data_IF_567460337096
#
_entry.id   IF_567460337096
#
_cell.length_a   1.000
_cell.length_b   1.000
_cell.length_c   1.000
_cell.angle_alpha   90.00
_cell.angle_beta   90.00
_cell.angle_gamma   90.00
#
_symmetry.space_group_name_H-M   'P 1'
#
loop_
_entity.id
_entity.type
_entity.pdbx_description
1 polymer ?
#
# COMPACT_ATOMS: atom_id res chain seq x y z
N UNK A 1 -23.88 -16.20 -8.35
CA UNK A 1 -22.51 -16.88 -9.12
C UNK A 1 -21.92 -18.03 -8.25
N UNK A 2 -22.63 -19.41 -9.14
CA UNK A 2 -21.80 -20.88 -9.28
C UNK A 2 -20.27 -20.45 -8.76
N UNK A 3 -19.82 -21.07 -7.43
CA UNK A 3 -18.85 -21.61 -7.52
C UNK A 3 -18.40 -22.53 -8.31
N UNK A 4 -17.49 -22.27 -9.07
CA UNK A 4 -16.91 -23.08 -9.91
C UNK A 4 -16.36 -24.33 -8.72
N UNK A 5 -15.87 -25.41 -9.06
CA UNK A 5 -15.39 -26.85 -8.74
C UNK A 5 -13.74 -26.32 -9.30
N UNK A 6 -13.12 -27.05 -8.09
CA UNK A 6 -11.06 -27.34 -8.16
C UNK A 6 -11.07 -27.32 -9.86
N UNK A 7 -11.74 -28.56 -9.94
CA UNK A 7 -11.37 -29.36 -11.39
C UNK A 7 -11.79 -28.45 -12.66
N UNK A 8 -12.38 -27.43 -12.72
CA UNK A 8 -13.15 -26.73 -13.52
C UNK A 8 -12.39 -25.81 -13.88
N UNK A 9 -11.24 -25.51 -12.61
CA UNK A 9 -10.35 -23.94 -12.56
C UNK A 9 -9.36 -24.72 -13.54
N UNK A 10 -8.90 -25.80 -12.81
CA UNK A 10 -7.48 -27.13 -13.28
C UNK A 10 -7.27 -27.46 -15.15
N UNK A 11 -8.83 -27.15 -15.17
CA UNK A 11 -9.13 -27.78 -16.87
C UNK A 11 -9.13 -26.44 -17.73
N UNK A 12 -9.79 -25.14 -17.57
CA UNK A 12 -9.82 -23.87 -17.92
C UNK A 12 -8.22 -23.43 -17.61
N UNK A 13 -7.76 -23.55 -16.89
CA UNK A 13 -6.26 -23.38 -16.70
C UNK A 13 -5.44 -23.52 -18.01
N UNK A 14 -5.41 -24.90 -17.59
CA UNK A 14 -4.70 -25.86 -18.56
C UNK A 14 -4.87 -25.57 -19.82
N UNK A 15 -6.44 -24.97 -20.20
CA UNK A 15 -6.57 -25.34 -21.39
C UNK A 15 -6.47 -23.79 -22.37
N UNK A 16 -6.12 -22.95 -21.26
CA UNK A 16 -5.77 -21.77 -21.79
C UNK A 16 -4.14 -21.49 -21.83
N UNK A 17 -3.72 -22.19 -20.72
CA UNK A 17 -2.38 -22.07 -20.88
C UNK A 17 -1.90 -23.23 -22.19
N UNK A 18 -2.42 -24.27 -22.44
CA UNK A 18 -2.23 -24.88 -24.25
C UNK A 18 -2.47 -24.01 -25.07
N UNK A 19 -3.43 -23.40 -25.09
CA UNK A 19 -3.82 -22.13 -26.55
C UNK A 19 -2.76 -21.42 -26.69
N UNK A 20 -2.44 -20.81 -25.29
CA UNK A 20 -1.80 -19.67 -25.29
C UNK A 20 -0.10 -19.98 -25.39
N UNK A 21 0.16 -21.10 -25.14
CA UNK A 21 1.69 -21.41 -25.58
C UNK A 21 1.38 -21.88 -26.47
N UNK A 22 0.99 -22.33 -27.63
CA UNK A 22 0.82 -22.61 -28.93
C UNK A 22 0.54 -21.72 -29.82
N UNK A 23 -0.39 -20.96 -29.53
CA UNK A 23 -0.24 -19.28 -30.23
C UNK A 23 0.87 -18.50 -30.17
N UNK A 24 2.18 -18.36 -29.15
CA UNK A 24 3.23 -18.05 -29.13
C UNK A 24 4.51 -18.88 -29.91
N UNK A 25 3.91 -20.44 -29.58
CA UNK A 25 5.25 -21.33 -30.54
C UNK A 25 4.75 -20.94 -31.92
N UNK A 26 3.88 -20.95 -32.67
CA UNK A 26 3.46 -20.64 -33.85
C UNK A 26 3.57 -19.82 -33.76
N UNK A 27 3.35 -18.54 -34.07
CA UNK A 27 4.01 -17.15 -34.22
C UNK A 27 5.51 -17.25 -34.62
N UNK A 28 6.38 -17.89 -33.48
CA UNK A 28 7.36 -18.01 -33.72
C UNK A 28 8.28 -18.85 -34.70
N UNK A 29 7.15 -20.35 -34.82
CA UNK A 29 7.71 -21.02 -35.49
C UNK A 29 7.87 -20.19 -37.29
N UNK A 30 6.22 -19.79 -37.65
CA UNK A 30 6.26 -19.56 -38.60
C UNK A 30 5.89 -17.80 -39.16
N UNK A 31 5.48 -16.41 -38.48
CA UNK A 31 5.56 -15.65 -38.59
C UNK A 31 6.26 -14.66 -38.08
N UNK A 32 7.39 -14.94 -37.60
CA UNK A 32 8.46 -14.94 -37.00
C UNK A 32 9.63 -14.48 -38.32
N UNK A 33 10.50 -13.40 -38.65
CA UNK A 33 11.40 -13.32 -39.47
C UNK A 33 12.28 -14.21 -39.34
N UNK A 34 12.81 -13.90 -38.13
CA UNK A 34 13.99 -14.42 -37.77
C UNK A 34 15.40 -13.20 -37.90
N UNK A 35 15.22 -12.18 -38.52
CA UNK A 35 16.19 -11.43 -38.77
C UNK A 35 16.42 -10.13 -37.79
N UNK A 36 17.66 -11.14 -36.76
CA UNK A 36 18.04 -10.35 -35.53
C UNK A 36 17.91 -9.15 -35.73
N UNK A 37 19.33 -8.94 -36.60
CA UNK A 37 19.50 -7.33 -36.67
C UNK A 37 18.43 -6.12 -37.04
N UNK A 38 17.27 -6.38 -37.11
CA UNK A 38 15.55 -5.68 -37.45
C UNK A 38 15.16 -5.55 -36.46
N UNK A 39 14.85 -6.95 -35.76
CA UNK A 39 14.32 -7.03 -34.25
C UNK A 39 14.84 -6.52 -33.07
N UNK A 40 16.02 -6.33 -33.07
CA UNK A 40 16.90 -6.09 -32.13
C UNK A 40 17.21 -4.80 -31.66
N UNK A 41 16.20 -4.06 -31.05
CA UNK A 41 16.53 -2.47 -31.55
C UNK A 41 15.84 -2.05 -29.74
N UNK A 42 15.74 -0.57 -29.72
CA UNK A 42 15.64 -0.21 -28.52
C UNK A 42 13.89 -0.85 -28.18
N UNK A 43 13.02 -0.63 -28.52
CA UNK A 43 11.73 -2.07 -28.36
C UNK A 43 12.24 -2.92 -27.60
N UNK A 44 13.18 -3.74 -27.93
CA UNK A 44 13.71 -5.32 -28.03
C UNK A 44 13.86 -4.92 -26.47
N UNK A 45 15.19 -4.09 -25.82
CA UNK A 45 15.81 -3.90 -24.82
C UNK A 45 14.51 -3.04 -24.11
N UNK A 46 13.99 -1.80 -24.42
CA UNK A 46 12.97 -1.76 -23.42
C UNK A 46 11.64 -2.37 -23.08
N UNK A 47 11.17 -3.69 -23.58
CA UNK A 47 10.40 -4.79 -23.74
C UNK A 47 11.22 -5.99 -22.82
N UNK A 48 12.30 -5.94 -22.57
CA UNK A 48 13.05 -6.39 -21.72
C UNK A 48 13.56 -6.08 -20.57
N UNK A 49 13.61 -5.31 -20.41
CA UNK A 49 13.61 -4.32 -18.76
C UNK A 49 12.40 -4.22 -18.17
N UNK A 50 11.32 -4.20 -18.71
CA UNK A 50 10.06 -4.14 -18.70
C UNK A 50 9.77 -5.43 -17.99
N UNK A 51 10.20 -6.73 -18.99
CA UNK A 51 10.06 -7.63 -18.32
C UNK A 51 10.34 -8.27 -17.06
N UNK A 52 11.87 -7.78 -17.29
CA UNK A 52 12.67 -8.08 -16.17
C UNK A 52 12.39 -7.68 -14.75
N UNK A 53 11.44 -6.37 -14.96
CA UNK A 53 11.47 -5.62 -14.09
C UNK A 53 9.92 -6.18 -12.92
N UNK A 54 9.64 -6.17 -13.90
CA UNK A 54 8.12 -6.58 -13.98
C UNK A 54 8.09 -8.50 -13.21
N UNK A 55 8.77 -9.03 -13.35
CA UNK A 55 9.18 -11.14 -12.85
C UNK A 55 9.71 -10.41 -11.90
N UNK A 56 11.08 -9.70 -11.82
CA UNK A 56 11.71 -8.99 -10.41
C UNK A 56 10.46 -8.73 -9.11
N UNK A 57 9.46 -7.78 -9.75
CA UNK A 57 8.77 -7.60 -8.76
C UNK A 57 7.98 -8.44 -8.38
N UNK A 58 6.99 -9.29 -9.27
CA UNK A 58 6.03 -10.28 -9.20
C UNK A 58 7.07 -11.38 -7.98
N UNK A 59 7.98 -12.11 -8.30
CA UNK A 59 8.44 -12.62 -7.38
C UNK A 59 9.32 -12.47 -6.27
N UNK A 60 9.54 -11.37 -5.91
CA UNK A 60 9.77 -10.63 -4.61
C UNK A 60 8.37 -10.49 -3.99
N UNK A 61 7.34 -9.90 -4.21
CA UNK A 61 6.15 -9.84 -3.49
C UNK A 61 5.67 -11.10 -3.19
N UNK A 62 5.55 -11.99 -4.43
CA UNK A 62 4.85 -13.57 -4.12
C UNK A 62 6.02 -14.17 -2.91
N UNK A 63 7.21 -14.37 -2.86
CA UNK A 63 8.20 -14.97 -2.02
C UNK A 63 7.82 -14.02 -0.46
N UNK A 64 7.70 -12.40 -1.04
CA UNK A 64 7.62 -11.98 0.43
C UNK A 64 6.10 -12.42 1.45
N UNK A 65 5.13 -12.22 0.35
CA UNK A 65 3.94 -12.95 1.08
C UNK A 65 3.92 -14.07 1.38
N UNK A 66 4.19 -15.07 1.28
CA UNK A 66 4.35 -16.48 1.60
C UNK A 66 5.45 -16.52 3.05
N UNK A 67 6.63 -15.94 2.87
CA UNK A 67 7.63 -15.64 4.30
C UNK A 67 6.69 -15.08 5.02
N UNK A 68 5.87 -13.97 5.25
CA UNK A 68 5.19 -13.48 6.19
C UNK A 68 4.20 -14.16 6.53
N UNK A 69 3.61 -14.62 5.82
CA UNK A 69 2.50 -15.62 6.42
C UNK A 69 2.84 -17.24 7.10
N UNK A 70 3.60 -17.78 6.42
CA UNK A 70 4.17 -18.92 7.39
C UNK A 70 4.91 -18.41 8.67
N UNK A 71 5.84 -17.23 8.32
CA UNK A 71 6.44 -16.53 9.77
C UNK A 71 5.15 -16.34 10.73
N UNK A 72 3.96 -15.62 10.06
CA UNK A 72 2.86 -15.89 11.33
C UNK A 72 2.26 -16.95 11.62
N UNK A 73 1.73 -18.06 11.24
CA UNK A 73 1.29 -19.23 11.30
C UNK A 73 2.00 -19.59 12.06
N UNK A 74 3.67 -19.93 12.06
CA UNK A 74 4.44 -20.45 12.84
C UNK A 74 4.45 -20.02 14.93
N UNK A 75 4.37 -18.63 14.46
CA UNK A 75 4.39 -17.84 15.86
C UNK A 75 2.93 -18.30 16.62
N UNK A 76 1.76 -18.15 15.62
CA UNK A 76 0.29 -18.55 16.24
C UNK A 76 0.49 -19.91 16.72
N UNK A 77 1.58 -20.94 15.95
CA UNK A 77 1.35 -22.47 16.40
C UNK A 77 1.97 -22.79 17.99
N UNK A 78 3.63 -22.23 17.89
CA UNK A 78 3.86 -21.99 18.86
C UNK A 78 3.06 -21.27 20.23
N UNK A 79 2.29 -20.60 19.97
CA UNK A 79 1.37 -19.88 21.21
C UNK A 79 0.38 -20.95 21.63
N UNK A 80 -0.14 -21.51 20.12
CA UNK A 80 -1.18 -22.87 20.96
C UNK A 80 -0.75 -24.10 21.13
N UNK A 81 0.39 -24.16 21.76
CA UNK A 81 1.51 -25.37 22.31
C UNK A 81 1.45 -26.16 21.16
N UNK A 82 1.76 -26.41 20.12
CA UNK A 82 2.01 -26.67 18.64
C UNK A 82 1.07 -27.24 18.10
N UNK A 83 -0.25 -27.34 18.21
CA UNK A 83 -1.52 -27.20 17.73
C UNK A 83 -1.86 -26.67 16.58
N UNK A 84 -2.43 -27.46 14.98
CA UNK A 84 -2.33 -26.91 13.94
C UNK A 84 -3.39 -25.39 14.05
N UNK A 85 -3.14 -24.57 13.16
CA UNK A 85 -3.85 -23.59 13.62
C UNK A 85 -4.54 -23.11 12.28
N UNK A 86 -6.14 -22.75 11.76
CA UNK A 86 -6.24 -22.48 10.66
C UNK A 86 -6.02 -21.46 9.88
N UNK A 87 -6.04 -21.15 8.83
CA UNK A 87 -5.38 -20.34 7.49
C UNK A 87 -5.79 -18.87 8.42
N UNK A 88 -4.46 -18.48 8.70
CA UNK A 88 -4.33 -16.64 9.20
C UNK A 88 -4.18 -15.78 7.73
N UNK A 89 -4.86 -14.71 7.71
CA UNK A 89 -4.66 -13.72 6.56
C UNK A 89 -3.90 -12.40 7.34
N UNK A 90 -3.26 -12.07 6.96
CA UNK A 90 -2.20 -10.45 7.45
C UNK A 90 -2.33 -9.43 6.11
N UNK A 91 -2.02 -8.58 6.95
CA UNK A 91 -1.92 -7.47 6.13
C UNK A 91 -0.46 -7.72 5.55
N UNK A 92 0.26 -7.63 4.40
CA UNK A 92 1.72 -7.85 4.16
C UNK A 92 2.14 -6.36 4.49
N UNK A 93 3.73 -5.87 4.60
CA UNK A 93 4.30 -5.11 4.98
C UNK A 93 5.77 -4.77 4.22
N UNK A 94 6.33 -4.07 3.79
CA UNK A 94 7.61 -3.91 3.36
C UNK A 94 7.31 -3.73 1.94
N UNK A 95 8.21 -3.04 1.03
CA UNK A 95 8.26 -3.03 -0.56
C UNK A 95 7.37 -2.06 -0.74
N UNK A 96 6.55 -2.78 -2.04
CA UNK A 96 5.43 -2.08 -2.57
C UNK A 96 4.45 -2.45 -2.14
N UNK A 97 3.95 -3.34 -0.92
CA UNK A 97 2.96 -3.52 -0.10
C UNK A 97 2.52 -2.46 0.20
N UNK A 98 3.25 -1.43 1.11
CA UNK A 98 2.70 -0.07 1.57
C UNK A 98 2.09 0.64 0.85
N UNK A 99 2.32 0.65 -0.90
CA UNK A 99 1.50 1.54 -1.74
C UNK A 99 0.25 0.51 -2.29
N UNK A 100 0.59 -0.48 -2.84
CA UNK A 100 -0.95 -1.16 -3.28
C UNK A 100 -0.82 -2.72 -2.81
N UNK A 101 -2.06 -3.00 -2.87
CA UNK A 101 -2.26 -4.35 -2.24
C UNK A 101 -1.53 -5.90 -2.53
N UNK A 102 -1.67 -5.62 -4.51
CA UNK A 102 -1.28 -6.80 -4.52
C UNK A 102 -0.12 -6.91 -5.90
N UNK A 103 1.05 -6.34 -5.43
CA UNK A 103 2.65 -5.53 -6.03
C UNK A 103 3.04 -7.09 -6.78
N UNK A 104 2.17 -8.28 -6.61
CA UNK A 104 2.52 -9.48 -7.10
C UNK A 104 1.78 -9.14 -8.53
N UNK A 105 0.56 -8.62 -8.53
CA UNK A 105 -0.05 -8.72 -9.56
C UNK A 105 0.27 -7.68 -10.43
N UNK A 106 0.93 -6.16 -9.66
CA UNK A 106 1.37 -5.52 -10.62
C UNK A 106 2.58 -5.72 -11.22
N UNK A 107 3.47 -6.31 -10.89
CA UNK A 107 4.82 -6.97 -11.43
C UNK A 107 4.75 -7.81 -12.44
N UNK A 108 3.30 -8.59 -12.49
CA UNK A 108 2.82 -9.30 -13.56
C UNK A 108 2.37 -8.98 -14.67
N UNK A 109 1.27 -7.53 -14.27
CA UNK A 109 1.01 -7.02 -15.45
C UNK A 109 2.16 -6.43 -16.28
N UNK A 110 3.00 -5.35 -15.46
CA UNK A 110 3.96 -4.84 -16.36
C UNK A 110 5.14 -6.29 -17.13
N UNK A 111 5.48 -7.07 -16.40
CA UNK A 111 5.78 -8.65 -16.79
C UNK A 111 5.37 -8.60 -18.32
N UNK A 112 4.17 -9.10 -18.70
CA UNK A 112 2.88 -9.69 -19.68
C UNK A 112 3.23 -8.22 -20.69
N UNK A 113 3.55 -6.80 -20.13
CA UNK A 113 3.68 -5.62 -21.07
C UNK A 113 4.78 -5.12 -21.55
N UNK A 114 5.98 -5.67 -20.80
CA UNK A 114 7.15 -5.74 -21.20
C UNK A 114 7.54 -7.21 -22.45
N UNK A 115 6.51 -8.21 -22.05
CA UNK A 115 6.46 -9.49 -23.08
C UNK A 115 5.74 -8.96 -24.75
N UNK A 116 4.69 -8.70 -24.70
CA UNK A 116 3.78 -7.62 -25.35
C UNK A 116 4.75 -7.12 -26.89
N UNK A 117 5.79 -6.02 -25.89
CA UNK A 117 6.60 -5.08 -26.42
C UNK A 117 7.52 -5.89 -27.13
N UNK A 118 7.86 -6.62 -26.58
CA UNK A 118 9.31 -7.64 -27.59
C UNK A 118 8.17 -8.89 -28.42
N UNK A 119 7.41 -9.11 -28.19
CA UNK A 119 6.99 -9.87 -29.15
C UNK A 119 6.05 -9.36 -30.37
N UNK A 120 4.74 -8.45 -30.19
CA UNK A 120 4.22 -8.07 -30.95
C UNK A 120 2.33 -8.75 -30.51
N UNK A 121 1.80 -8.70 -31.44
CA UNK A 121 0.46 -9.46 -31.06
C UNK A 121 0.05 -10.53 -30.36
N UNK A 122 0.89 -11.71 -30.43
CA UNK A 122 0.43 -13.10 -29.20
C UNK A 122 0.93 -12.28 -27.94
N UNK A 123 2.04 -11.52 -28.00
CA UNK A 123 2.32 -11.42 -26.57
C UNK A 123 1.21 -10.17 -26.15
N UNK A 124 0.44 -9.03 -26.73
CA UNK A 124 0.07 -8.58 -26.91
C UNK A 124 -1.37 -9.08 -26.49
N UNK A 125 -2.12 -10.05 -26.90
CA UNK A 125 -3.28 -11.32 -26.64
C UNK A 125 -2.94 -11.12 -25.05
N UNK A 126 -2.03 -11.93 -24.77
CA UNK A 126 -1.82 -12.49 -23.15
C UNK A 126 -1.83 -11.25 -22.33
N UNK A 127 -1.20 -10.05 -22.44
CA UNK A 127 -0.94 -8.76 -22.03
C UNK A 127 -2.45 -8.88 -21.27
N UNK A 128 -3.70 -8.08 -22.68
CA UNK A 128 -4.68 -8.03 -22.06
C UNK A 128 -5.54 -9.17 -21.83
N UNK A 129 -5.63 -9.88 -21.61
CA UNK A 129 -6.24 -11.59 -21.30
C UNK A 129 -5.16 -11.25 -19.37
N UNK A 130 -3.90 -10.92 -19.50
CA UNK A 130 -3.51 -10.79 -17.29
C UNK A 130 -4.01 -9.52 -17.15
N UNK A 131 -3.97 -8.40 -17.78
CA UNK A 131 -4.97 -7.25 -17.09
C UNK A 131 -6.61 -7.73 -17.18
N UNK A 132 -7.44 -8.75 -17.73
CA UNK A 132 -8.67 -8.47 -17.63
C UNK A 132 -8.75 -9.48 -16.37
N UNK A 133 -7.65 -10.57 -16.66
CA UNK A 133 -7.59 -11.37 -15.46
C UNK A 133 -7.46 -10.79 -13.92
N UNK A 134 -5.97 -9.91 -13.92
CA UNK A 134 -5.09 -10.03 -12.71
C UNK A 134 -6.25 -8.17 -12.28
N UNK A 135 -6.15 -7.42 -12.66
CA UNK A 135 -6.40 -5.94 -12.41
C UNK A 135 -8.42 -6.13 -11.45
N UNK A 136 -9.13 -7.16 -12.19
CA UNK A 136 -10.49 -7.52 -11.00
C UNK A 136 -10.07 -8.04 -9.75
N UNK A 137 -9.19 -9.04 -9.62
CA UNK A 137 -8.87 -9.59 -8.80
C UNK A 137 -8.50 -9.05 -8.13
N UNK A 138 -7.10 -8.25 -7.90
CA UNK A 138 -6.46 -6.97 -7.06
C UNK A 138 -7.85 -6.07 -6.31
N UNK A 139 -8.53 -5.77 -7.72
CA UNK A 139 -10.26 -4.64 -6.87
C UNK A 139 -10.49 -5.31 -5.83
N UNK A 140 -10.49 -6.71 -6.13
CA UNK A 140 -11.38 -8.02 -5.18
C UNK A 140 -10.65 -8.19 -3.87
N UNK A 141 -9.77 -8.43 -4.15
CA UNK A 141 -8.66 -8.60 -3.04
C UNK A 141 -8.35 -7.41 -2.37
N UNK A 142 -8.09 -6.01 -2.87
CA UNK A 142 -8.30 -5.04 -1.85
C UNK A 142 -9.35 -4.75 -1.07
N UNK A 143 -10.44 -3.97 -2.11
CA UNK A 143 -12.09 -4.83 -1.08
C UNK A 143 -12.13 -5.53 0.29
N UNK A 144 -11.51 -7.13 0.06
CA UNK A 144 -11.67 -8.37 0.84
C UNK A 144 -10.47 -7.53 1.94
N UNK A 145 -9.36 -6.82 1.51
CA UNK A 145 -8.57 -6.61 2.63
C UNK A 145 -9.27 -5.18 3.64
N UNK A 146 -9.71 -4.46 2.74
CA UNK A 146 -10.87 -3.20 3.92
C UNK A 146 -11.75 -4.04 4.39
N UNK A 147 -12.48 -4.90 3.93
CA UNK A 147 -13.81 -5.32 4.61
C UNK A 147 -12.81 -6.35 6.02
N UNK A 148 -12.19 -7.30 5.74
CA UNK A 148 -11.77 -8.04 6.16
C UNK A 148 -10.62 -7.63 7.93
N UNK A 149 -9.97 -7.06 7.73
CA UNK A 149 -9.23 -5.63 8.69
C UNK A 149 -9.27 -4.27 8.99
N UNK A 150 -9.51 -3.80 9.94
CA UNK A 150 -10.26 -2.92 10.23
C UNK A 150 -9.00 -1.88 10.46
N UNK A 151 -7.78 -2.07 10.53
CA UNK A 151 -6.45 -2.18 10.61
C UNK A 151 -5.81 -1.86 9.03
N UNK A 152 -6.71 -2.23 8.17
CA UNK A 152 -6.42 -1.55 6.45
C UNK A 152 -5.99 -0.50 6.46
N UNK A 153 -4.47 0.12 5.71
CA UNK A 153 -4.12 1.15 5.75
C UNK A 153 -4.78 1.66 4.25
N UNK A 154 -6.21 2.49 5.10
CA UNK A 154 -6.72 3.02 3.82
C UNK A 154 -6.15 4.84 3.35
N UNK A 155 -5.13 4.71 2.57
CA UNK A 155 -4.22 5.51 2.23
C UNK A 155 -4.10 6.92 3.44
N UNK A 156 -3.01 6.79 4.55
CA UNK A 156 -3.13 7.86 5.31
C UNK A 156 -2.97 8.42 5.21
N UNK A 157 -4.60 9.19 5.52
CA UNK A 157 -5.28 10.30 5.48
C UNK A 157 -4.79 11.07 4.29
N UNK A 158 -4.72 10.66 3.43
CA UNK A 158 -4.13 12.05 2.16
C UNK A 158 -2.71 12.54 1.79
N UNK A 159 -1.97 12.10 2.53
CA UNK A 159 -0.45 11.79 2.94
C UNK A 159 0.37 11.99 1.64
N UNK A 160 -0.51 11.54 0.33
CA UNK A 160 0.19 12.02 -0.42
C UNK A 160 0.08 13.07 -1.47
N UNK A 161 -1.40 13.77 -1.13
CA UNK A 161 -1.81 15.13 -1.76
C UNK A 161 -1.30 16.58 -0.47
N UNK A 162 -0.92 15.75 0.85
CA UNK A 162 -0.79 16.96 1.71
C UNK A 162 0.24 16.37 2.89
N UNK A 163 1.02 17.60 3.70
CA UNK A 163 1.57 17.10 4.77
C UNK A 163 1.08 15.62 5.73
N UNK A 164 1.73 14.36 5.97
CA UNK A 164 0.82 13.61 6.53
C UNK A 164 1.20 14.41 8.42
N UNK A 165 -0.32 13.96 9.02
CA UNK A 165 -0.74 14.36 10.00
C UNK A 165 -0.87 15.76 10.97
N UNK A 166 -1.31 16.25 9.44
CA UNK A 166 -1.65 17.57 9.68
C UNK A 166 -3.32 18.11 9.72
N UNK A 167 -3.80 19.04 10.38
CA UNK A 167 -5.13 19.29 9.71
C UNK A 167 -5.82 19.62 8.46
N UNK A 168 -4.45 19.76 8.06
CA UNK A 168 -4.84 20.21 6.29
C UNK A 168 -4.98 18.56 5.62
N UNK A 169 -4.36 17.89 6.03
CA UNK A 169 -4.40 16.52 5.51
C UNK A 169 -5.60 15.51 5.89
N UNK A 170 -6.39 15.93 7.22
CA UNK A 170 -7.53 15.49 7.31
C UNK A 170 -8.59 15.73 6.95
N UNK A 171 -8.82 17.05 6.83
CA UNK A 171 -9.94 18.04 5.98
C UNK A 171 -9.89 17.86 4.46
N UNK A 172 -8.78 17.60 3.82
CA UNK A 172 -9.01 16.76 2.65
C UNK A 172 -9.33 15.57 2.38
N UNK A 173 -9.19 14.24 3.39
CA UNK A 173 -9.42 13.58 3.72
C UNK A 173 -10.68 13.34 3.85
N UNK A 174 -11.55 13.99 4.74
CA UNK A 174 -12.80 14.14 5.15
C UNK A 174 -13.32 14.64 4.54
N UNK A 175 -12.90 16.03 3.42
CA UNK A 175 -14.08 16.54 3.00
C UNK A 175 -14.06 16.17 1.49
N UNK A 176 -12.82 15.97 0.88
CA UNK A 176 -12.66 15.91 -0.39
C UNK A 176 -12.50 14.55 -1.17
N UNK A 177 -11.86 13.72 -0.06
CA UNK A 177 -11.42 12.10 -0.43
C UNK A 177 -12.82 11.38 0.34
N UNK A 178 -13.49 11.61 0.94
CA UNK A 178 -14.55 11.14 1.75
C UNK A 178 -14.45 9.84 2.22
N UNK A 179 -13.15 9.42 2.88
CA UNK A 179 -12.55 8.25 3.42
C UNK A 179 -13.27 7.76 4.74
N UNK A 180 -13.80 6.19 5.16
CA UNK A 180 -14.78 5.93 5.57
C UNK A 180 -13.67 6.07 7.23
N UNK A 181 -13.14 6.66 8.25
CA UNK A 181 -12.04 6.35 8.98
C UNK A 181 -10.60 7.23 8.81
N UNK A 182 -10.54 7.99 9.93
CA UNK A 182 -9.33 8.94 9.73
C UNK A 182 -8.20 7.82 10.71
N UNK A 183 -7.21 7.72 10.36
CA UNK A 183 -5.90 6.82 11.12
C UNK A 183 -5.09 8.34 11.73
N UNK A 184 -4.94 8.42 13.14
CA UNK A 184 -3.86 9.22 13.44
C UNK A 184 -2.92 8.26 14.84
N UNK A 185 -1.93 8.61 14.87
CA UNK A 185 -1.07 8.59 15.94
C UNK A 185 -0.95 9.65 16.79
N UNK A 186 -0.66 9.12 18.30
CA UNK A 186 -0.64 10.33 19.19
C UNK A 186 0.40 9.92 19.81
N UNK A 187 0.92 11.39 20.11
CA UNK A 187 1.34 11.42 21.73
C UNK A 187 1.67 12.48 22.21
N UNK A 188 2.19 12.74 23.81
CA UNK A 188 1.82 13.35 24.49
C UNK A 188 3.34 14.38 24.63
N UNK A 189 3.14 15.81 24.74
CA UNK A 189 4.19 16.52 24.86
C UNK A 189 4.35 16.99 25.90
N UNK A 190 5.35 17.93 26.87
CA UNK A 190 6.07 17.70 28.03
C UNK A 190 4.94 18.42 29.27
N UNK A 191 4.12 19.21 28.68
CA UNK A 191 2.84 19.94 28.90
C UNK A 191 1.37 19.42 29.19
N UNK A 192 1.67 17.97 29.04
CA UNK A 192 0.52 16.72 28.67
C UNK A 192 -0.64 17.02 27.80
N UNK A 193 0.14 17.80 26.66
CA UNK A 193 -0.76 18.19 25.62
C UNK A 193 -0.82 16.95 24.53
N UNK A 194 -1.94 15.94 24.25
CA UNK A 194 -2.10 15.28 23.24
C UNK A 194 -1.69 15.69 21.80
N UNK A 195 -0.99 15.59 21.02
CA UNK A 195 -0.75 15.96 19.61
C UNK A 195 -0.52 15.18 18.75
N UNK A 196 -0.92 14.86 16.99
CA UNK A 196 -1.34 14.47 16.49
C UNK A 196 0.56 14.06 15.66
N UNK A 197 0.77 12.85 16.30
CA UNK A 197 2.28 12.76 15.39
C UNK A 197 2.61 11.05 15.55
N UNK A 198 2.96 10.70 14.60
CA UNK A 198 3.57 9.06 14.23
C UNK A 198 4.75 8.91 14.72
N UNK A 199 6.18 9.52 14.40
CA UNK A 199 7.45 9.21 14.80
C UNK A 199 7.73 9.42 16.04
N UNK A 200 8.37 8.42 16.58
CA UNK A 200 8.93 8.58 17.91
C UNK A 200 9.98 9.65 17.57
N UNK A 201 10.27 10.26 16.78
CA UNK A 201 11.66 11.41 16.90
C UNK A 201 11.36 12.46 15.87
N UNK A 202 11.39 13.35 16.30
CA UNK A 202 11.42 14.34 15.15
C UNK A 202 12.25 14.66 14.14
N UNK A 203 13.31 13.84 13.78
CA UNK A 203 14.21 14.32 12.67
C UNK A 203 13.63 14.32 11.23
N UNK A 204 13.25 13.05 11.42
CA UNK A 204 12.65 12.99 9.80
C UNK A 204 11.61 13.95 9.42
N UNK A 205 10.70 14.54 10.08
CA UNK A 205 9.33 15.46 9.76
C UNK A 205 9.53 16.59 9.99
N UNK A 206 10.62 17.14 11.00
CA UNK A 206 10.76 18.18 11.71
C UNK A 206 12.56 18.84 11.48
N UNK A 207 13.27 18.06 10.77
CA UNK A 207 14.80 18.14 11.43
C UNK A 207 15.31 18.28 12.68
N UNK A 208 14.47 18.30 13.29
CA UNK A 208 15.00 18.20 15.34
C UNK A 208 15.13 16.58 15.66
N UNK A 209 16.53 16.54 15.87
CA UNK A 209 16.98 15.11 17.00
C UNK A 209 16.29 15.09 18.56
N UNK A 210 15.28 15.25 18.62
CA UNK A 210 14.34 15.25 19.84
C UNK A 210 12.82 14.33 19.97
N UNK A 211 12.14 14.26 20.95
CA UNK A 211 11.45 13.26 20.72
C UNK A 211 9.92 14.38 21.38
N UNK A 212 8.80 13.99 20.78
CA UNK A 212 7.82 15.19 21.29
C UNK A 212 7.47 15.39 22.86
N UNK A 213 7.93 14.47 23.63
CA UNK A 213 7.79 14.68 25.58
C UNK A 213 8.63 16.02 25.93
N UNK A 214 9.78 15.84 24.83
CA UNK A 214 11.12 17.25 25.36
C UNK A 214 10.64 18.35 24.95
N UNK A 215 9.19 18.89 24.43
CA UNK A 215 8.92 20.60 24.21
C UNK A 215 7.57 20.16 25.06
N UNK A 216 7.24 21.56 25.30
CA UNK A 216 5.74 21.96 26.06
C UNK A 216 5.07 22.39 23.67
N UNK A 217 3.94 21.86 24.61
CA UNK A 217 2.98 22.70 22.75
C UNK A 217 3.47 23.66 22.09
N UNK A 218 3.45 24.58 22.57
CA UNK A 218 4.06 26.14 22.17
C UNK A 218 5.25 25.83 21.46
N UNK A 219 6.24 25.20 21.62
CA UNK A 219 7.20 25.37 21.70
C UNK A 219 7.65 23.64 20.53
N UNK A 220 7.09 22.94 20.23
CA UNK A 220 6.36 22.44 19.19
C UNK A 220 7.32 22.96 17.96
N UNK A 221 8.06 21.88 16.94
CA UNK A 221 8.80 22.44 16.18
C UNK A 221 7.78 22.41 14.63
N UNK A 222 7.88 22.99 13.34
CA UNK A 222 6.77 22.68 12.92
C UNK A 222 7.45 21.78 11.46
N UNK A 223 6.51 21.59 11.17
CA UNK A 223 6.52 19.75 9.95
C UNK A 223 7.42 20.71 8.48
N UNK A 224 8.34 19.79 8.55
CA UNK A 224 9.14 20.22 7.05
C UNK A 224 8.41 20.01 5.78
N UNK A 225 8.10 20.82 4.58
CA UNK A 225 7.69 20.21 3.62
C UNK A 225 8.53 19.07 2.53
N UNK A 226 8.04 18.02 2.38
CA UNK A 226 8.32 17.58 1.13
C UNK A 226 9.08 17.70 -0.02
N UNK A 227 9.88 17.66 -0.72
CA UNK A 227 10.26 18.36 -1.88
C UNK A 227 9.49 17.73 -2.88
N UNK A 228 8.60 16.21 -2.80
CA UNK A 228 7.62 15.97 -3.76
C UNK A 228 6.59 16.50 -3.93
N UNK A 229 5.77 17.11 -2.37
CA UNK A 229 4.79 18.56 -2.08
C UNK A 229 5.16 19.26 -2.65
N UNK A 230 6.45 20.26 -2.76
CA UNK A 230 6.32 21.38 -3.24
C UNK A 230 6.53 21.41 -4.46
N UNK A 231 6.25 20.62 -5.27
CA UNK A 231 6.37 20.33 -7.06
C UNK A 231 4.70 20.36 -7.46
N UNK A 232 3.78 19.67 -6.52
CA UNK A 232 2.49 18.98 -6.86
C UNK A 232 1.69 20.12 -6.23
N UNK A 233 2.05 21.15 -5.08
CA UNK A 233 0.87 22.15 -4.68
C UNK A 233 1.62 23.25 -4.34
N UNK A 234 0.97 23.78 -5.02
CA UNK A 234 1.18 25.26 -5.30
C UNK A 234 0.95 26.04 -3.85
N UNK A 235 -0.14 25.71 -3.08
CA UNK A 235 -0.88 26.49 -2.63
C UNK A 235 -0.85 26.58 -1.19
N UNK A 236 -0.32 25.85 -0.71
CA UNK A 236 0.33 25.89 0.94
C UNK A 236 0.41 27.30 1.83
N UNK A 237 0.19 28.25 1.00
CA UNK A 237 0.14 29.74 1.50
C UNK A 237 -1.04 30.37 2.10
N UNK A 238 -2.17 29.73 1.74
CA UNK A 238 -3.50 29.81 2.30
C UNK A 238 -3.75 29.89 3.96
N UNK A 239 -2.82 28.84 4.59
CA UNK A 239 -3.37 28.21 6.03
C UNK A 239 -1.85 28.31 6.47
N UNK A 240 -1.88 29.69 7.32
CA UNK A 240 -0.25 29.48 7.79
C UNK A 240 -0.23 28.14 9.02
N UNK A 241 -0.78 27.66 9.23
CA UNK A 241 -0.73 26.32 10.20
C UNK A 241 -0.61 24.92 9.17
N UNK A 242 -0.69 25.36 7.95
CA UNK A 242 -0.49 23.99 7.15
C UNK A 242 0.35 22.62 7.41
N UNK A 243 1.30 23.27 8.07
CA UNK A 243 2.82 22.61 8.74
C UNK A 243 3.01 22.01 10.36
N UNK A 244 1.92 22.47 10.95
CA UNK A 244 1.80 22.86 12.06
C UNK A 244 1.14 21.39 12.71
N UNK A 245 2.34 20.75 13.92
CA UNK A 245 1.57 19.53 14.42
C UNK A 245 0.23 20.31 15.31
N UNK A 246 -0.69 19.18 15.33
CA UNK A 246 -2.22 19.63 15.66
C UNK A 246 -2.34 18.92 16.82
N UNK A 247 -3.27 19.58 17.74
CA UNK A 247 -4.07 18.35 18.62
C UNK A 247 -4.88 18.00 18.39
N UNK A 248 -5.19 16.87 19.51
CA UNK A 248 -6.31 16.14 19.26
C UNK A 248 -7.60 16.54 18.95
N UNK A 249 -7.68 17.50 20.23
CA UNK A 249 -8.40 18.12 20.17
C UNK A 249 -9.42 18.83 19.16
N UNK A 250 -7.97 19.40 18.97
CA UNK A 250 -8.43 20.55 17.74
C UNK A 250 -9.17 19.71 16.21
N UNK A 251 -8.94 18.16 15.98
CA UNK A 251 -9.22 17.65 15.15
C UNK A 251 -10.72 16.95 15.90
N UNK A 252 -10.84 16.54 16.74
CA UNK A 252 -12.24 16.21 17.73
C UNK A 252 -13.35 17.64 17.09
N UNK A 253 -12.93 18.82 17.81
CA UNK A 253 -13.86 19.83 17.38
C UNK A 253 -14.19 20.22 16.08
N UNK A 254 -13.21 19.56 15.35
CA UNK A 254 -13.44 19.98 13.31
C UNK A 254 -14.22 18.95 12.85
N UNK A 255 -14.04 17.41 13.78
CA UNK A 255 -14.73 16.45 13.10
C UNK A 255 -15.33 15.48 14.54
N UNK A 256 -16.67 15.97 14.91
CA UNK A 256 -16.95 15.25 16.69
C UNK A 256 -17.62 13.72 16.23
N UNK A 257 -18.11 13.26 14.66
CA UNK A 257 -19.17 12.46 14.83
C UNK A 257 -18.27 11.69 13.58
N UNK A 258 -17.21 12.13 13.27
CA UNK A 258 -16.37 11.31 12.18
C UNK A 258 -15.12 10.32 12.79
N UNK A 259 -15.98 8.81 12.22
CA UNK A 259 -14.82 7.87 12.90
C UNK A 259 -13.56 7.61 12.77
N UNK A 260 -12.90 7.84 13.87
CA UNK A 260 -11.44 8.02 13.93
C UNK A 260 -10.69 6.56 14.34
N UNK A 261 -9.81 5.94 13.98
CA UNK A 261 -8.66 4.95 14.89
C UNK A 261 -7.69 6.04 15.08
N UNK A 262 -7.20 5.42 16.67
CA UNK A 262 -6.39 6.69 17.51
C UNK A 262 -5.21 5.29 18.01
N UNK A 263 -4.38 5.48 17.04
CA UNK A 263 -3.29 4.24 17.40
C UNK A 263 -2.09 5.11 18.71
N UNK A 264 -2.67 4.73 20.19
CA UNK A 264 -1.46 5.44 21.12
C UNK A 264 -0.56 4.65 21.07
N UNK A 265 1.05 5.42 20.94
CA UNK A 265 2.30 5.29 21.10
C UNK A 265 2.83 5.30 22.77
N UNK A 266 2.96 3.91 22.41
CA UNK A 266 3.51 2.97 24.25
C UNK A 266 4.05 3.84 25.14
N UNK A 267 3.21 3.84 26.59
CA UNK A 267 4.62 3.79 27.43
C UNK A 267 3.84 5.41 28.62
N UNK A 268 2.61 6.30 28.56
CA UNK A 268 2.20 7.02 29.39
C UNK A 268 0.69 6.62 29.57
N UNK A 269 0.73 5.92 30.90
CA UNK A 269 -0.71 5.83 31.11
C UNK A 269 -1.52 7.48 31.24
N UNK A 270 -1.05 8.22 31.53
CA UNK A 270 -2.33 9.83 31.19
C UNK A 270 -2.04 10.23 29.66
N UNK A 271 -1.94 9.34 28.78
CA UNK A 271 -2.12 9.58 27.37
C UNK A 271 -3.23 8.61 26.95
N UNK A 272 -3.59 7.30 27.77
CA UNK A 272 -4.78 6.43 27.94
C UNK A 272 -5.66 7.35 28.40
N UNK A 273 -5.72 7.93 29.58
CA UNK A 273 -6.55 8.81 30.20
C UNK A 273 -7.12 10.09 29.35
N UNK A 274 -6.49 10.64 28.61
CA UNK A 274 -6.45 11.95 28.52
C UNK A 274 -7.33 11.87 26.57
N UNK A 275 -6.86 10.25 26.33
CA UNK A 275 -7.45 10.03 25.24
C UNK A 275 -9.00 9.40 25.31
N UNK A 276 -9.52 8.94 26.54
CA UNK A 276 -10.64 8.68 26.77
C UNK A 276 -11.04 7.17 25.99
N UNK A 277 -9.60 6.21 25.76
CA UNK A 277 -10.11 4.77 25.66
C UNK A 277 -9.95 4.34 27.13
N UNK A 278 -11.17 4.52 27.25
CA UNK A 278 -11.62 3.42 28.71
C UNK A 278 -11.94 2.08 28.12
N UNK A 279 -11.26 1.31 28.49
CA UNK A 279 -11.54 -0.35 28.07
C UNK A 279 -12.57 -0.93 28.92
N UNK A 280 -14.15 -0.64 29.02
CA UNK A 280 -15.13 -1.35 30.01
C UNK A 280 -15.17 -3.17 29.12
#
# INVERSE_FOLDING_TARGET
MAKLSVLEVILTASTFNALNAFSHGYYFATMFDGNVEKNFGLRTWFGIFLFLAGFSINLLHDYSLMYQRRKYEDIMKKKKGGKDVEKVYIIPKNYLFEYITCPNYFGEIIEWLGWAILIGEPGLSFFLFSVANLLPRAIRTHNWYKEKFDDYPVNRCGSLERIENTLTAFKYSADTLKVHLLELDVQLTKDNQVVIFHDRNLLRLCGVNKTISDFNFEDLPRLLIPEKLKKTVSDFSEDPDHNRIPLLEELFKLYPLYPMQIDVKLGQEELVLQTGIYED
#
